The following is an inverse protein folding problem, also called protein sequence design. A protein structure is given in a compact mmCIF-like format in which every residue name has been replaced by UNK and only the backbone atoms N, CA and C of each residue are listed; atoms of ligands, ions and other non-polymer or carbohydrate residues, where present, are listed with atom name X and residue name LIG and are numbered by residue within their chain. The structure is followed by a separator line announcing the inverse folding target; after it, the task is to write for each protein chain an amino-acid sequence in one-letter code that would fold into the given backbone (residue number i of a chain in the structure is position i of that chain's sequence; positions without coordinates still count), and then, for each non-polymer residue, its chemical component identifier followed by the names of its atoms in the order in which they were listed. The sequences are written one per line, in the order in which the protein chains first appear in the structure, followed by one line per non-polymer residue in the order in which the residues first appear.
data_IF_174659437526
#
_entry.id   IF_174659437526
#
_cell.length_a   1.000
_cell.length_b   1.000
_cell.length_c   1.000
_cell.angle_alpha   90.00
_cell.angle_beta   90.00
_cell.angle_gamma   90.00
#
_symmetry.space_group_name_H-M   'P 1'
#
loop_
_entity.id
_entity.type
_entity.pdbx_description
1 polymer ?
#
# COMPACT_ATOMS: atom_id res chain seq x y z
N UNK A 1 15.73 -45.71 36.23
CA UNK A 1 15.67 -45.49 36.05
C UNK A 1 15.09 -44.46 34.91
N UNK A 2 15.12 -44.38 34.49
CA UNK A 2 14.52 -43.48 33.88
C UNK A 2 14.80 -42.47 33.24
N UNK A 3 14.70 -41.96 33.16
CA UNK A 3 15.21 -41.24 32.55
C UNK A 3 14.57 -40.10 31.82
N UNK A 4 13.77 -39.47 31.32
CA UNK A 4 13.06 -38.88 31.36
C UNK A 4 13.25 -37.61 30.32
N UNK A 5 13.29 -37.60 29.84
CA UNK A 5 13.55 -36.71 29.27
C UNK A 5 12.65 -35.69 28.72
N UNK A 6 12.69 -34.92 28.27
CA UNK A 6 11.97 -34.37 28.19
C UNK A 6 12.03 -33.46 27.27
N UNK A 7 11.87 -33.05 26.83
CA UNK A 7 11.76 -32.27 25.80
C UNK A 7 11.57 -31.07 26.02
N UNK A 8 11.44 -30.97 25.45
CA UNK A 8 11.40 -29.84 25.36
C UNK A 8 10.76 -29.27 24.29
N UNK A 9 10.33 -29.05 23.63
CA UNK A 9 10.40 -28.49 22.77
C UNK A 9 9.90 -27.05 22.42
N UNK A 10 10.41 -26.78 22.17
CA UNK A 10 10.25 -25.72 21.81
C UNK A 10 9.94 -25.33 21.10
N UNK A 11 9.61 -24.77 20.97
CA UNK A 11 8.96 -24.05 20.56
C UNK A 11 9.23 -22.83 19.60
N UNK A 12 9.43 -22.67 19.05
CA UNK A 12 9.49 -21.77 18.57
C UNK A 12 8.56 -21.22 18.43
N UNK A 13 8.72 -20.56 17.62
CA UNK A 13 7.56 -19.90 17.60
C UNK A 13 7.66 -19.44 16.58
N UNK A 14 7.74 -19.75 15.80
CA UNK A 14 7.21 -19.52 14.56
C UNK A 14 6.66 -18.96 14.29
N UNK A 15 6.52 -18.82 13.86
CA UNK A 15 6.13 -17.78 12.86
C UNK A 15 4.89 -18.33 12.46
N UNK A 16 4.18 -18.23 12.44
CA UNK A 16 3.12 -18.76 12.07
C UNK A 16 2.84 -18.17 11.11
N UNK A 17 2.91 -18.11 10.43
CA UNK A 17 3.29 -18.32 9.24
C UNK A 17 1.93 -18.24 8.75
N UNK A 18 1.88 -18.41 8.26
CA UNK A 18 0.83 -18.54 7.64
C UNK A 18 -0.06 -17.72 7.69
N UNK A 19 -0.74 -17.46 8.15
CA UNK A 19 -1.32 -16.94 8.20
C UNK A 19 -1.91 -15.73 7.41
N UNK A 20 -2.27 -16.03 6.68
CA UNK A 20 -2.67 -14.91 5.60
C UNK A 20 -2.99 -13.85 6.02
N UNK A 21 -2.62 -13.55 6.75
CA UNK A 21 -3.04 -12.23 7.18
C UNK A 21 -3.08 -11.45 6.55
N UNK A 22 -4.13 -10.19 6.66
CA UNK A 22 -4.56 -9.50 5.99
C UNK A 22 -3.72 -8.07 6.68
N UNK A 23 -2.40 -8.14 6.92
CA UNK A 23 -2.16 -7.08 7.62
C UNK A 23 -0.86 -6.44 6.84
N UNK A 24 -0.48 -4.74 7.38
CA UNK A 24 -0.16 -3.99 6.36
C UNK A 24 1.05 -4.17 7.28
N UNK A 25 1.94 -3.74 6.38
CA UNK A 25 3.29 -3.30 7.37
C UNK A 25 4.07 -1.97 6.54
N UNK A 26 4.15 -1.17 7.49
CA UNK A 26 4.59 0.42 6.81
C UNK A 26 6.06 0.30 7.45
N UNK A 27 7.25 0.61 6.56
CA UNK A 27 8.97 0.42 6.89
C UNK A 27 9.13 2.24 6.46
N UNK A 28 10.17 2.70 7.41
CA UNK A 28 10.61 4.05 6.53
C UNK A 28 11.84 4.53 7.44
N UNK A 29 12.17 5.90 7.33
CA UNK A 29 13.31 6.13 8.28
C UNK A 29 12.81 6.70 9.39
N UNK A 30 11.72 7.60 9.21
CA UNK A 30 11.31 8.07 10.51
C UNK A 30 9.91 8.23 10.43
N UNK A 31 9.58 8.20 12.11
CA UNK A 31 7.76 8.07 12.02
C UNK A 31 7.79 9.44 13.34
N UNK A 32 6.51 9.88 12.86
CA UNK A 32 6.00 10.99 13.88
C UNK A 32 4.41 10.49 14.16
N UNK A 33 4.21 10.06 15.44
CA UNK A 33 2.82 9.57 15.67
C UNK A 33 1.97 10.22 16.45
N UNK A 34 0.89 10.29 16.00
CA UNK A 34 -0.15 11.81 17.13
C UNK A 34 -1.07 10.39 17.35
N UNK A 35 -1.22 10.05 18.78
CA UNK A 35 -2.75 9.02 18.29
C UNK A 35 -3.52 9.86 19.34
N UNK A 36 -3.25 10.94 20.10
CA UNK A 36 -3.91 11.99 20.81
C UNK A 36 -5.07 12.50 20.61
N UNK A 37 -6.06 12.44 21.22
CA UNK A 37 -7.80 13.09 21.01
C UNK A 37 -7.11 14.61 20.87
N UNK A 38 -6.09 15.40 21.67
CA UNK A 38 -6.62 16.50 21.74
C UNK A 38 -6.21 17.32 20.50
N UNK A 39 -5.60 16.87 19.71
CA UNK A 39 -5.03 17.79 18.59
C UNK A 39 -5.56 17.30 17.15
N UNK A 40 -6.42 16.49 17.59
CA UNK A 40 -7.70 16.27 16.23
C UNK A 40 -7.18 15.23 15.52
N UNK A 41 -7.06 14.88 14.44
CA UNK A 41 -7.15 13.72 14.30
C UNK A 41 -5.80 13.08 14.70
N UNK A 42 -5.68 11.64 14.20
CA UNK A 42 -5.06 11.02 15.03
C UNK A 42 -4.09 10.42 13.92
N UNK A 43 -2.90 10.39 14.06
CA UNK A 43 -2.33 10.23 12.38
C UNK A 43 -0.52 9.91 12.93
N UNK A 44 -0.17 9.56 11.61
CA UNK A 44 1.33 8.72 11.70
C UNK A 44 1.67 9.45 10.26
N UNK A 45 3.04 10.29 10.70
CA UNK A 45 3.78 10.74 9.45
C UNK A 45 5.09 10.25 8.95
N UNK A 46 5.08 8.72 7.80
CA UNK A 46 6.36 8.24 7.83
C UNK A 46 7.41 9.29 6.60
N UNK A 47 8.65 9.00 6.82
CA UNK A 47 9.28 10.08 5.99
C UNK A 47 10.50 9.76 5.66
N UNK A 48 11.09 9.51 4.43
CA UNK A 48 12.06 8.58 3.99
C UNK A 48 11.89 7.36 3.52
N UNK A 49 12.34 7.11 2.44
CA UNK A 49 12.50 5.53 1.93
C UNK A 49 11.05 4.82 2.38
N UNK A 50 9.94 5.62 2.36
CA UNK A 50 8.65 5.09 2.93
C UNK A 50 8.12 3.79 2.10
N UNK A 51 7.71 2.62 2.66
CA UNK A 51 7.58 1.45 2.02
C UNK A 51 6.69 0.71 3.02
N UNK A 52 5.79 0.08 2.01
CA UNK A 52 4.57 0.21 2.08
C UNK A 52 4.01 -1.65 1.91
N UNK A 53 4.08 -2.71 2.77
CA UNK A 53 4.14 -4.04 2.23
C UNK A 53 2.26 -4.26 2.53
N UNK A 54 1.45 -4.79 1.27
CA UNK A 54 0.31 -4.66 1.85
C UNK A 54 -0.48 -6.59 1.25
N UNK A 55 -0.71 -7.03 1.51
CA UNK A 55 -1.24 -8.72 0.40
C UNK A 55 -0.74 -8.64 -1.02
N UNK A 56 -1.87 -7.31 -1.52
CA UNK A 56 -1.95 -7.44 -3.11
C UNK A 56 -0.43 -6.79 -3.06
N UNK A 57 0.07 -5.78 -2.74
CA UNK A 57 0.80 -5.15 -3.14
C UNK A 57 1.95 -4.43 -2.29
N UNK A 58 2.77 -3.77 -3.06
CA UNK A 58 3.48 -3.26 -2.38
C UNK A 58 3.93 -1.45 -2.94
N UNK A 59 4.07 -0.68 -2.00
CA UNK A 59 3.76 0.49 -2.51
C UNK A 59 5.31 1.79 -1.94
N UNK A 60 6.10 2.23 -2.66
CA UNK A 60 7.02 2.62 -2.08
C UNK A 60 6.72 4.31 -2.08
N UNK A 61 7.37 5.29 -1.57
CA UNK A 61 7.18 6.98 -1.74
C UNK A 61 8.23 7.35 -0.66
N UNK A 62 7.97 8.72 -1.21
CA UNK A 62 9.29 9.52 0.56
C UNK A 62 8.53 9.97 1.14
N UNK A 63 6.93 10.41 1.23
CA UNK A 63 6.23 10.63 2.43
C UNK A 63 5.38 9.77 2.66
N UNK A 64 4.85 9.64 3.36
CA UNK A 64 3.25 9.15 3.62
C UNK A 64 2.90 9.33 4.90
N UNK A 65 1.34 9.77 4.90
CA UNK A 65 0.47 10.39 6.20
C UNK A 65 -0.62 8.61 6.31
N UNK A 66 -0.49 8.52 7.79
CA UNK A 66 -1.53 7.77 7.69
C UNK A 66 -2.67 7.90 8.49
N UNK A 67 -3.85 8.04 8.38
CA UNK A 67 -4.83 8.39 9.06
C UNK A 67 -5.31 7.37 9.94
N UNK A 68 -5.81 7.54 11.04
CA UNK A 68 -6.47 6.13 11.88
C UNK A 68 -7.78 6.92 12.41
N UNK A 69 -8.50 5.53 12.39
CA UNK A 69 -9.94 6.24 12.73
C UNK A 69 -9.72 5.99 14.47
N UNK A 70 -11.31 6.96 15.38
CA UNK A 70 -10.84 6.80 16.73
C UNK A 70 -10.30 5.09 17.43
N UNK A 71 -10.73 4.24 17.08
CA UNK A 71 -10.50 2.91 17.55
C UNK A 71 -9.25 2.69 17.36
N UNK A 72 -8.25 3.64 16.48
CA UNK A 72 -6.87 3.22 16.66
C UNK A 72 -6.36 2.41 15.09
N UNK A 73 -7.62 1.71 14.43
CA UNK A 73 -7.56 1.36 12.96
C UNK A 73 -7.37 2.07 12.02
N UNK A 74 -6.44 1.57 11.22
CA UNK A 74 -5.85 2.52 9.63
C UNK A 74 -7.44 2.84 9.10
N UNK A 75 -6.97 3.95 8.89
CA UNK A 75 -8.26 4.55 7.77
C UNK A 75 -8.17 4.71 6.59
N UNK A 76 -7.03 5.55 6.47
CA UNK A 76 -6.44 5.94 5.18
C UNK A 76 -5.10 6.16 5.25
N UNK A 77 -4.50 6.18 3.97
CA UNK A 77 -2.91 6.44 3.73
C UNK A 77 -3.27 7.54 2.66
N UNK A 78 -2.23 8.31 2.65
CA UNK A 78 -2.14 9.49 1.94
C UNK A 78 -0.11 9.16 1.90
N UNK A 79 0.05 8.78 -0.02
CA UNK A 79 1.66 8.61 -0.28
C UNK A 79 2.09 9.74 -1.21
N UNK A 80 3.16 10.75 -1.12
CA UNK A 80 3.09 11.86 -1.66
C UNK A 80 5.12 11.05 -2.56
N UNK A 81 5.07 11.92 -3.87
CA UNK A 81 6.57 11.92 -4.14
C UNK A 81 6.98 10.41 -4.64
N UNK A 82 7.25 10.60 -5.92
CA UNK A 82 7.63 9.00 -6.43
C UNK A 82 7.29 8.05 -5.82
N UNK A 83 5.40 7.76 -5.72
CA UNK A 83 4.59 6.88 -5.56
C UNK A 83 5.25 5.61 -6.49
N UNK A 84 5.71 4.58 -6.27
CA UNK A 84 5.95 3.31 -7.14
C UNK A 84 4.84 2.05 -6.39
N UNK A 85 3.75 1.84 -7.17
CA UNK A 85 3.21 0.63 -6.61
C UNK A 85 3.42 -1.00 -7.35
N UNK A 86 3.54 -1.63 -7.09
CA UNK A 86 3.32 -2.70 -7.61
C UNK A 86 2.91 -4.16 -7.08
N UNK A 87 1.89 -4.60 -7.70
CA UNK A 87 0.91 -5.84 -7.65
C UNK A 87 1.50 -6.84 -7.57
N UNK A 88 1.67 -7.48 -6.67
CA UNK A 88 2.31 -8.90 -6.36
C UNK A 88 2.31 -9.88 -6.75
N UNK A 89 1.74 -9.90 -7.69
CA UNK A 89 1.11 -10.74 -8.66
C UNK A 89 1.74 -10.55 -10.03
N UNK A 90 2.39 -9.41 -10.26
CA UNK A 90 3.38 -8.64 -11.47
C UNK A 90 2.56 -8.43 -12.23
N UNK A 91 1.20 -8.44 -12.40
CA UNK A 91 0.43 -8.08 -13.37
C UNK A 91 0.68 -6.58 -13.83
N UNK A 92 0.47 -5.87 -13.22
CA UNK A 92 1.11 -3.79 -12.72
C UNK A 92 1.97 -3.58 -12.13
N UNK A 93 2.62 -2.17 -12.43
CA UNK A 93 2.95 -1.22 -12.00
C UNK A 93 2.40 0.42 -12.55
N UNK A 94 2.46 0.65 -10.79
CA UNK A 94 1.51 2.46 -10.89
C UNK A 94 2.90 3.37 -10.96
N UNK A 95 2.84 4.26 -11.22
CA UNK A 95 3.89 5.42 -10.74
C UNK A 95 2.95 6.50 -10.96
N UNK A 96 3.41 7.32 -9.63
CA UNK A 96 2.24 8.46 -9.70
C UNK A 96 3.09 9.30 -8.80
N UNK A 97 2.54 10.63 -8.85
CA UNK A 97 3.25 11.71 -7.51
C UNK A 97 2.29 11.72 -6.03
N UNK A 98 1.22 11.43 -6.05
CA UNK A 98 0.16 11.07 -4.65
C UNK A 98 -0.63 10.04 -4.91
N UNK A 99 -1.12 9.32 -3.88
CA UNK A 99 -1.62 8.35 -4.24
C UNK A 99 -2.67 8.45 -2.63
N UNK A 100 -3.98 8.02 -2.90
CA UNK A 100 -4.35 7.72 -1.50
C UNK A 100 -4.88 6.47 -1.43
N UNK A 101 -4.63 6.18 -0.64
CA UNK A 101 -5.53 4.56 -0.24
C UNK A 101 -6.36 4.26 0.66
N UNK A 102 -7.71 4.42 0.62
CA UNK A 102 -9.00 3.86 1.80
C UNK A 102 -9.21 2.77 2.00
N UNK A 103 -9.01 2.51 3.28
CA UNK A 103 -9.02 1.00 3.88
C UNK A 103 -10.13 0.79 3.98
N UNK A 104 -11.16 1.23 4.06
CA UNK A 104 -12.83 1.05 4.22
C UNK A 104 -13.11 0.49 2.64
N UNK A 105 -12.73 1.73 1.57
CA UNK A 105 -13.65 1.31 0.27
C UNK A 105 -13.06 0.21 -0.62
N UNK A 106 -11.45 0.03 -0.05
CA UNK A 106 -10.56 -0.76 -0.92
C UNK A 106 -10.20 -0.19 -1.99
N UNK A 107 -10.42 1.19 -2.14
CA UNK A 107 -9.83 1.53 -3.53
C UNK A 107 -8.57 2.49 -3.04
N UNK A 108 -7.58 2.59 -4.58
CA UNK A 108 -6.41 3.46 -4.47
C UNK A 108 -6.68 4.81 -5.32
N UNK A 109 -6.80 5.89 -4.99
CA UNK A 109 -6.75 6.41 -6.13
C UNK A 109 -5.54 7.48 -6.29
N UNK A 110 -5.57 7.65 -7.89
CA UNK A 110 -3.92 8.24 -7.95
C UNK A 110 -3.99 10.02 -8.90
N UNK A 111 -3.61 10.81 -8.17
CA UNK A 111 -3.83 11.87 -8.32
C UNK A 111 -2.51 12.61 -9.54
N UNK A 112 -2.87 13.52 -10.22
CA UNK A 112 -1.70 14.39 -10.72
C UNK A 112 -1.68 15.18 -10.05
N UNK A 113 -0.24 15.73 -10.06
CA UNK A 113 0.43 16.72 -9.70
C UNK A 113 1.02 17.38 -10.31
N UNK A 114 2.18 17.89 -11.32
CA UNK A 114 2.63 18.20 -12.05
C UNK A 114 2.96 16.92 -13.40
N UNK A 115 2.71 15.52 -12.92
CA UNK A 115 2.70 14.63 -14.20
C UNK A 115 1.45 13.47 -13.80
N UNK A 116 0.93 13.31 -15.10
CA UNK A 116 -0.13 12.52 -14.63
C UNK A 116 0.19 10.96 -14.36
N UNK A 117 -0.41 10.44 -13.47
CA UNK A 117 -0.06 9.11 -12.64
C UNK A 117 -0.39 8.05 -14.29
N UNK A 118 0.39 6.89 -14.23
CA UNK A 118 0.03 6.01 -15.02
C UNK A 118 0.30 4.78 -14.68
N UNK A 119 -0.60 3.90 -15.21
CA UNK A 119 -0.31 2.26 -14.87
C UNK A 119 0.03 0.89 -15.89
N UNK A 120 1.11 0.84 -15.54
CA UNK A 120 2.01 -0.37 -16.73
C UNK A 120 1.44 -1.49 -16.79
N UNK A 121 0.65 -2.31 -17.33
CA UNK A 121 0.53 -3.42 -17.53
C UNK A 121 1.13 -4.12 -18.45
N UNK A 122 1.14 -5.65 -18.65
CA UNK A 122 1.93 -6.26 -19.76
C UNK A 122 1.37 -5.61 -21.44
N UNK A 123 0.00 -5.62 -21.32
CA UNK A 123 -0.55 -4.89 -22.78
C UNK A 123 -0.59 -3.91 -23.21
N UNK A 124 -0.81 -2.74 -21.85
CA UNK A 124 -1.16 -1.36 -21.90
C UNK A 124 -0.72 -0.54 -20.97
N UNK A 125 -0.58 0.57 -21.14
CA UNK A 125 -0.19 1.60 -20.25
C UNK A 125 -1.22 2.56 -20.47
N UNK A 126 -1.68 2.85 -19.10
CA UNK A 126 -2.96 4.34 -18.94
C UNK A 126 -2.19 5.14 -18.48
N UNK A 127 -2.86 6.19 -18.50
CA UNK A 127 -2.43 7.77 -18.13
C UNK A 127 -3.60 8.65 -17.84
N UNK A 128 -3.65 8.85 -16.89
CA UNK A 128 -5.10 10.02 -16.72
C UNK A 128 -4.86 11.15 -15.56
N UNK A 129 -5.78 11.88 -15.71
CA UNK A 129 -5.51 13.03 -14.34
C UNK A 129 -5.72 12.27 -13.22
N UNK A 130 -6.94 11.67 -13.33
CA UNK A 130 -6.91 10.91 -12.10
C UNK A 130 -7.24 9.17 -12.17
N UNK A 131 -6.44 8.37 -11.34
CA UNK A 131 -7.06 7.35 -11.33
C UNK A 131 -7.15 6.28 -10.20
N UNK A 132 -8.35 5.20 -10.60
CA UNK A 132 -8.94 5.02 -9.24
C UNK A 132 -9.17 3.70 -9.48
N UNK A 133 -8.30 2.42 -8.68
CA UNK A 133 -8.11 1.53 -8.37
C UNK A 133 -8.47 0.64 -7.82
N UNK A 134 -9.09 -0.93 -8.13
CA UNK A 134 -9.83 -1.39 -6.92
C UNK A 134 -9.50 -2.54 -7.16
N UNK A 135 -8.35 -2.72 -6.62
CA UNK A 135 -7.55 -4.11 -6.36
C UNK A 135 -8.12 -5.23 -5.96
N UNK A 136 -9.05 -5.06 -5.25
CA UNK A 136 -9.81 -6.42 -4.58
C UNK A 136 -10.96 -7.23 -5.80
N UNK A 137 -10.94 -5.90 -6.78
CA UNK A 137 -11.82 -6.07 -8.03
C UNK A 137 -11.36 -6.06 -9.24
N UNK A 138 -9.78 -6.24 -9.59
CA UNK A 138 -9.46 -5.76 -10.61
C UNK A 138 -10.09 -5.24 -11.22
N UNK A 139 -10.32 -3.91 -10.97
CA UNK A 139 -11.15 -2.97 -11.79
C UNK A 139 -10.38 -1.49 -11.90
N UNK A 140 -10.35 -1.00 -12.60
CA UNK A 140 -9.78 0.67 -13.21
C UNK A 140 -10.89 1.55 -13.14
N UNK A 141 -11.02 2.70 -13.17
CA UNK A 141 -11.47 3.96 -13.37
C UNK A 141 -10.58 5.31 -13.42
N UNK A 142 -10.90 5.66 -14.66
CA UNK A 142 -10.25 7.07 -14.39
C UNK A 142 -11.19 8.27 -14.87
N UNK A 143 -10.52 9.34 -14.39
CA UNK A 143 -11.63 10.84 -14.71
C UNK A 143 -10.09 11.94 -15.12
N UNK A 144 -10.80 12.56 -15.83
CA UNK A 144 -10.15 13.48 -16.71
C UNK A 144 -9.53 12.83 -17.69
N UNK A 145 -8.29 13.91 -18.58
CA UNK A 145 -7.84 13.33 -19.86
C UNK A 145 -7.20 11.87 -19.26
N UNK A 146 -7.51 10.95 -20.12
CA UNK A 146 -6.66 10.00 -20.02
C UNK A 146 -6.35 8.99 -21.49
N UNK A 147 -5.19 8.54 -21.39
CA UNK A 147 -4.79 7.92 -22.66
C UNK A 147 -4.18 6.66 -22.24
N UNK A 148 -4.59 5.53 -23.35
CA UNK A 148 -4.40 4.68 -23.07
C UNK A 148 -3.28 4.01 -24.55
N UNK A 149 -2.15 3.51 -23.63
CA UNK A 149 -1.22 2.70 -24.84
C UNK A 149 -1.10 1.37 -25.06
N UNK A 150 -1.57 0.85 -26.63
CA UNK A 150 -1.75 -0.84 -26.15
C UNK A 150 -0.29 -0.90 -27.29
N UNK A 151 0.14 -1.94 -26.41
CA UNK A 151 1.45 -2.34 -26.66
C UNK A 151 0.98 -3.75 -27.65
N UNK A 152 1.23 -4.36 -28.57
CA UNK A 152 1.23 -5.87 -29.29
C UNK A 152 1.84 -6.91 -28.59
N UNK A 153 1.86 -7.44 -28.47
CA UNK A 153 2.79 -8.40 -28.45
C UNK A 153 3.48 -9.09 -29.21
N UNK A 154 4.78 -9.19 -29.72
CA UNK A 154 5.26 -9.54 -30.76
C UNK A 154 5.11 -10.97 -31.23
#
# INVERSE_FOLDING_TARGET
MLATCLQAQDSAPTAPAATTTNSTTIESDSLDLNLGSKQGKKQGIFRGNVKVDEPRFTMKAKEMTVFFADNDAVESLEAREDVVIKRKDGSSETLSEKALYDMTDKKLTLLKVAKQPKVISKDKTVFADKIILYPEEDKMTTEGASRVMLQKAP
#
